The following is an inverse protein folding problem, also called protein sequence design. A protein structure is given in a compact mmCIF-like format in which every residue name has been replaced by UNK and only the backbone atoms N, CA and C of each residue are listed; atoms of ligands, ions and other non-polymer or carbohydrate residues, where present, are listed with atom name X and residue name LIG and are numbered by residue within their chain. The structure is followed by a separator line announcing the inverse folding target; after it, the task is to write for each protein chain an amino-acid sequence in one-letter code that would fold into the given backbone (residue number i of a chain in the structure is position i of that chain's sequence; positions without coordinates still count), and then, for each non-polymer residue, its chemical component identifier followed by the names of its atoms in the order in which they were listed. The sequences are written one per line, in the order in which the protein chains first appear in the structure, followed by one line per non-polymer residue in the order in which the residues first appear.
data_IF_983524820519
#
_entry.id   IF_983524820519
#
_cell.length_a   1.000
_cell.length_b   1.000
_cell.length_c   1.000
_cell.angle_alpha   90.00
_cell.angle_beta   90.00
_cell.angle_gamma   90.00
#
_symmetry.space_group_name_H-M   'P 1'
#
loop_
_entity.id
_entity.type
_entity.pdbx_description
1 polymer ?
#
# COMPACT_ATOMS: atom_id res chain seq x y z
N UNK A 1 15.38 25.99 -1.63
CA UNK A 1 16.23 24.73 -2.31
C UNK A 1 14.91 23.79 -2.10
N UNK A 2 13.62 24.08 -2.79
CA UNK A 2 12.54 23.06 -2.42
C UNK A 2 12.81 21.41 -3.32
N UNK A 3 13.02 20.35 -2.22
CA UNK A 3 13.09 18.48 -2.40
C UNK A 3 11.93 18.65 -2.96
N UNK A 4 11.09 18.30 -4.14
CA UNK A 4 10.01 18.04 -4.61
C UNK A 4 9.75 16.63 -4.05
N UNK A 5 9.57 16.09 -2.54
CA UNK A 5 8.40 14.73 -2.33
C UNK A 5 7.62 14.73 -2.78
N UNK A 6 7.89 14.07 -3.75
CA UNK A 6 6.51 13.39 -4.81
C UNK A 6 6.82 12.73 -6.01
N UNK A 7 6.36 11.80 -6.28
CA UNK A 7 7.48 10.65 -6.55
C UNK A 7 7.73 10.31 -8.13
N UNK A 8 8.81 9.88 -8.92
CA UNK A 8 9.13 9.27 -9.39
C UNK A 8 8.40 7.98 -9.56
N UNK A 9 7.58 7.33 -10.10
CA UNK A 9 6.89 5.77 -9.48
C UNK A 9 8.21 5.38 -9.26
N UNK A 10 8.44 4.40 -7.98
CA UNK A 10 9.67 3.46 -7.86
C UNK A 10 9.94 2.29 -8.85
N UNK A 11 10.98 2.34 -8.98
CA UNK A 11 11.56 1.34 -9.80
C UNK A 11 10.55 0.27 -10.90
N UNK A 12 10.49 0.57 -11.74
CA UNK A 12 9.33 -0.41 -12.94
C UNK A 12 7.69 -0.16 -12.70
N UNK A 13 7.74 0.92 -11.81
CA UNK A 13 5.61 1.16 -12.06
C UNK A 13 6.13 2.30 -13.36
N UNK A 14 5.06 2.36 -13.44
CA UNK A 14 4.40 3.67 -14.34
C UNK A 14 2.82 3.79 -13.76
N UNK A 15 3.15 5.91 -14.44
CA UNK A 15 1.99 6.21 -13.46
C UNK A 15 0.92 5.59 -13.51
N UNK A 16 0.50 4.72 -14.31
CA UNK A 16 -1.18 3.94 -14.42
C UNK A 16 -1.55 2.74 -13.54
N UNK A 17 0.29 2.39 -13.38
CA UNK A 17 -0.11 0.98 -12.38
C UNK A 17 0.36 1.50 -10.85
N UNK A 18 0.14 2.98 -10.61
CA UNK A 18 0.35 3.51 -9.49
C UNK A 18 -0.77 4.17 -8.61
N UNK A 19 -1.20 3.05 -7.60
CA UNK A 19 -2.53 3.72 -7.16
C UNK A 19 -2.57 5.21 -6.40
N UNK A 20 -1.55 6.18 -6.61
CA UNK A 20 -1.41 7.45 -5.75
C UNK A 20 -1.54 8.46 -7.07
N UNK A 21 -2.31 9.55 -7.03
CA UNK A 21 -1.61 10.38 -8.15
C UNK A 21 -0.33 11.16 -7.67
N UNK A 22 0.62 12.05 -8.37
CA UNK A 22 1.40 13.15 -8.30
C UNK A 22 1.46 13.81 -6.90
N UNK A 23 -0.30 14.07 -6.46
CA UNK A 23 -0.59 14.89 -5.10
C UNK A 23 -0.90 13.89 -4.09
N UNK A 24 -0.28 12.74 -4.12
CA UNK A 24 -0.31 11.63 -3.28
C UNK A 24 -2.10 11.25 -3.06
N UNK A 25 -2.92 11.27 -3.55
CA UNK A 25 -4.70 11.16 -3.34
C UNK A 25 -4.50 9.55 -4.24
N UNK A 26 -5.04 9.10 -3.65
CA UNK A 26 -5.47 7.79 -3.65
C UNK A 26 -6.33 7.45 -5.41
N UNK A 27 -6.53 7.52 -6.22
CA UNK A 27 -7.00 7.28 -7.43
C UNK A 27 -8.29 6.47 -7.61
N UNK A 28 -9.36 6.75 -7.97
CA UNK A 28 -10.84 6.31 -7.94
C UNK A 28 -10.73 5.64 -8.70
N UNK A 29 -10.28 4.94 -9.37
CA UNK A 29 -10.30 3.48 -9.97
C UNK A 29 -9.69 2.63 -9.67
N UNK A 30 -8.86 2.82 -8.88
CA UNK A 30 -8.39 1.85 -7.97
C UNK A 30 -8.95 1.57 -6.22
N UNK A 31 -9.73 2.72 -6.00
CA UNK A 31 -11.16 2.07 -5.39
C UNK A 31 -11.84 1.49 -5.16
N UNK A 32 -12.31 1.32 -6.55
CA UNK A 32 -13.70 0.66 -7.90
C UNK A 32 -12.91 -0.80 -7.56
N UNK A 33 -11.86 -0.76 -8.26
CA UNK A 33 -11.15 -2.15 -8.26
C UNK A 33 -11.03 -3.22 -7.24
N UNK A 34 -10.88 -2.41 -6.26
CA UNK A 34 -10.75 -2.97 -4.97
C UNK A 34 -11.99 -3.02 -4.32
N UNK A 35 -13.05 -2.52 -4.74
CA UNK A 35 -14.66 -2.62 -3.88
C UNK A 35 -15.40 -3.55 -5.02
N UNK A 36 -14.94 -3.72 -6.27
CA UNK A 36 -15.08 -4.83 -7.51
C UNK A 36 -14.53 -6.64 -7.02
N UNK A 37 -13.72 -6.18 -6.76
CA UNK A 37 -12.74 -7.56 -5.76
C UNK A 37 -12.48 -7.84 -4.43
N UNK A 38 -13.33 -7.62 -3.86
CA UNK A 38 -12.55 -6.96 -2.43
C UNK A 38 -11.99 -8.20 -1.69
N UNK A 39 -11.70 -9.47 -2.32
CA UNK A 39 -11.42 -11.07 -1.71
C UNK A 39 -10.05 -11.10 -2.20
N UNK A 40 -9.84 -10.46 -3.28
CA UNK A 40 -8.81 -11.23 -4.24
C UNK A 40 -7.46 -10.32 -3.85
N UNK A 41 -7.57 -9.08 -3.14
CA UNK A 41 -6.22 -8.32 -2.72
C UNK A 41 -6.09 -8.30 -1.76
N UNK A 42 -4.64 -8.03 -0.77
CA UNK A 42 -3.81 -7.82 0.56
C UNK A 42 -2.84 -7.09 0.11
N UNK A 43 -2.65 -6.09 1.45
CA UNK A 43 -1.60 -5.48 1.24
C UNK A 43 -0.53 -5.79 1.74
N UNK A 44 0.63 -5.18 1.02
CA UNK A 44 2.73 -5.67 1.71
C UNK A 44 3.28 -4.68 1.85
N UNK A 45 4.17 -4.47 2.27
CA UNK A 45 5.08 -3.72 2.55
C UNK A 45 6.62 -3.67 2.40
N UNK A 46 6.46 -4.99 1.81
CA UNK A 46 8.28 -5.68 1.45
C UNK A 46 9.24 -4.61 1.85
N UNK A 47 9.10 -5.03 3.20
CA UNK A 47 10.23 -4.07 4.20
C UNK A 47 11.56 -4.52 3.74
N UNK A 48 12.88 -4.11 3.75
CA UNK A 48 14.41 -4.35 3.44
C UNK A 48 14.75 -3.91 4.71
N UNK A 49 15.25 -4.78 5.86
CA UNK A 49 15.82 -4.73 6.96
C UNK A 49 16.97 -4.35 6.53
N UNK A 50 17.42 -2.98 6.71
CA UNK A 50 19.43 -2.83 7.23
C UNK A 50 19.66 -3.52 8.14
N UNK A 51 20.92 -3.86 8.05
CA UNK A 51 22.34 -4.28 8.91
C UNK A 51 21.71 -3.23 9.81
N UNK A 52 22.32 -3.63 11.22
CA UNK A 52 21.90 -2.95 12.53
C UNK A 52 22.88 -1.41 12.03
N UNK A 53 23.85 -1.24 11.70
CA UNK A 53 24.94 -0.36 11.44
C UNK A 53 24.22 0.45 10.54
N UNK A 54 23.59 0.09 9.66
CA UNK A 54 22.53 0.95 8.72
C UNK A 54 21.25 1.56 8.36
N UNK A 55 21.00 1.43 10.28
CA UNK A 55 19.79 1.59 10.49
C UNK A 55 19.44 3.33 10.18
N UNK A 56 17.98 3.99 9.83
CA UNK A 56 17.72 4.99 9.51
C UNK A 56 17.75 5.16 8.18
N UNK A 57 18.40 4.08 6.91
CA UNK A 57 18.03 4.65 5.40
C UNK A 57 16.83 4.31 4.51
N UNK A 58 16.24 3.83 5.42
CA UNK A 58 14.63 3.93 4.59
C UNK A 58 13.10 4.63 5.12
N UNK A 59 12.56 5.32 4.57
CA UNK A 59 11.38 5.74 4.70
C UNK A 59 10.47 5.02 5.54
N UNK A 60 9.37 4.92 6.25
CA UNK A 60 8.75 4.20 6.80
C UNK A 60 7.97 3.99 5.49
N UNK A 61 8.37 2.34 4.57
CA UNK A 61 7.52 1.96 3.48
C UNK A 61 5.72 1.75 3.80
N UNK A 62 5.62 2.22 5.24
CA UNK A 62 3.98 1.89 5.66
C UNK A 62 2.97 2.96 5.41
N UNK A 63 4.20 4.14 5.06
CA UNK A 63 2.90 5.03 5.07
C UNK A 63 2.03 5.35 4.14
N UNK A 64 3.04 4.99 2.82
CA UNK A 64 1.66 4.72 1.36
C UNK A 64 0.90 3.72 1.47
N UNK A 65 1.33 2.44 1.77
CA UNK A 65 0.07 1.07 1.93
C UNK A 65 -0.96 1.87 3.35
N UNK A 66 -1.19 2.46 4.32
CA UNK A 66 -1.83 3.10 5.19
C UNK A 66 -2.41 4.28 4.31
N UNK A 67 -1.84 5.42 3.68
CA UNK A 67 -3.12 5.80 2.89
C UNK A 67 -3.89 5.75 1.75
N UNK A 68 -3.33 4.44 1.13
CA UNK A 68 -3.87 3.28 0.37
C UNK A 68 -5.32 2.84 1.16
N UNK A 69 -4.86 2.11 1.94
CA UNK A 69 -6.24 1.29 3.14
C UNK A 69 -6.90 2.26 3.60
N UNK A 70 -6.28 3.37 3.93
CA UNK A 70 -7.98 4.43 5.10
C UNK A 70 -8.37 4.83 3.83
N UNK A 71 -8.23 5.27 2.59
CA UNK A 71 -9.31 5.31 1.41
C UNK A 71 -10.29 4.66 1.07
N UNK A 72 -10.38 3.70 1.82
CA UNK A 72 -11.11 2.59 1.27
C UNK A 72 -12.55 2.28 2.01
N UNK A 73 -13.91 2.07 1.51
CA UNK A 73 -14.90 2.09 2.53
C UNK A 73 -14.37 0.97 3.88
N UNK A 74 -14.93 1.21 4.43
CA UNK A 74 -13.99 0.80 6.07
C UNK A 74 -14.60 -1.28 5.90
N UNK A 75 -15.55 -1.55 5.51
CA UNK A 75 -15.34 -3.28 5.26
C UNK A 75 -14.07 -3.37 3.75
N UNK A 76 -14.14 -3.26 3.13
CA UNK A 76 -13.01 -2.87 2.04
C UNK A 76 -11.53 -3.31 2.91
N UNK A 77 -11.42 -1.70 3.50
CA UNK A 77 -10.20 -1.65 4.65
C UNK A 77 -10.25 -2.59 5.05
N UNK A 78 -11.17 -3.75 6.25
CA UNK A 78 -10.65 -4.62 6.84
C UNK A 78 -10.30 -5.96 5.73
N UNK A 79 -10.87 -6.34 4.73
CA UNK A 79 -10.61 -7.13 3.86
C UNK A 79 -9.25 -7.02 3.32
N UNK A 80 -9.30 -6.07 2.83
CA UNK A 80 -7.21 -5.83 2.38
C UNK A 80 -6.51 -5.48 2.92
N UNK A 81 -6.68 -5.39 4.17
CA UNK A 81 -5.74 -4.65 5.25
C UNK A 81 -5.25 -6.27 6.17
N UNK A 82 -6.28 -7.30 6.28
CA UNK A 82 -6.23 -8.07 6.71
C UNK A 82 -6.80 -9.34 6.37
N UNK A 83 -7.95 -9.46 6.50
CA UNK A 83 -9.08 -10.63 6.62
C UNK A 83 -8.09 -11.55 5.37
N UNK A 84 -8.42 -10.53 3.92
CA UNK A 84 -7.88 -11.68 3.08
C UNK A 84 -6.46 -12.72 2.85
N UNK A 85 -5.53 -11.77 3.53
CA UNK A 85 -4.30 -12.92 4.08
C UNK A 85 -4.25 -13.62 5.01
N UNK A 86 -5.49 -13.50 5.92
CA UNK A 86 -6.09 -14.91 7.02
C UNK A 86 -6.68 -15.83 6.39
N UNK A 87 -6.97 -15.61 5.76
CA UNK A 87 -8.57 -16.26 4.87
C UNK A 87 -7.25 -17.56 3.65
N UNK A 88 -6.71 -16.89 3.14
CA UNK A 88 -5.66 -17.06 1.69
C UNK A 88 -4.40 -18.01 2.69
N UNK A 89 -3.56 -17.49 3.91
CA UNK A 89 -2.76 -18.01 4.19
C UNK A 89 -2.91 -18.99 5.10
N UNK A 90 -4.31 -19.12 5.36
CA UNK A 90 -5.03 -20.12 6.65
C UNK A 90 -3.96 -19.80 8.59
N UNK A 91 -4.01 -18.07 8.25
CA UNK A 91 -3.34 -17.72 9.46
C UNK A 91 -4.52 -18.45 10.97
N UNK A 92 -3.96 -18.13 11.58
CA UNK A 92 -4.20 -18.75 13.25
C UNK A 92 -5.20 -16.98 13.45
N UNK A 93 -6.38 -17.29 14.48
CA UNK A 93 -6.85 -16.18 14.94
C UNK A 93 -5.81 -15.03 15.30
N UNK A 94 -5.96 -13.97 15.25
CA UNK A 94 -4.58 -13.06 16.47
C UNK A 94 -6.16 -12.85 17.29
#
# INVERSE_FOLDING_TARGET
MSIALFPRPPFGATPQNFPLSSDGIVKPEWIALLADHPDRFMIGNDPFYAAPHMAGMRPPLSAMSRRLVNALPAAIAAAVAHANAVRVYRLPAV
#
